data_IF_398625002489
#
_entry.id   IF_398625002489
#
_cell.length_a   1.000
_cell.length_b   1.000
_cell.length_c   1.000
_cell.angle_alpha   90.00
_cell.angle_beta   90.00
_cell.angle_gamma   90.00
#
_symmetry.space_group_name_H-M   'P 1'
#
loop_
_entity.id
_entity.type
_entity.pdbx_description
1 polymer ?
#
# COMPACT_ATOMS: atom_id res chain seq x y z
N UNK A 1 -20.43 -13.43 13.06
CA UNK A 1 -21.19 -12.39 13.26
C UNK A 1 -21.51 -11.31 14.47
N UNK A 2 -20.68 -10.50 14.95
CA UNK A 2 -21.26 -9.70 15.98
C UNK A 2 -22.81 -9.48 15.77
N UNK A 3 -22.95 -9.59 17.23
CA UNK A 3 -24.26 -9.44 17.45
C UNK A 3 -24.79 -8.54 16.82
N UNK A 4 -25.84 -8.22 16.63
CA UNK A 4 -27.01 -6.97 15.95
C UNK A 4 -26.04 -6.07 14.87
N UNK A 5 -25.64 -6.75 14.01
CA UNK A 5 -25.17 -5.33 12.77
C UNK A 5 -26.20 -6.07 11.43
N UNK A 6 -27.05 -4.67 11.42
CA UNK A 6 -27.78 -5.27 9.75
C UNK A 6 -26.84 -5.01 8.49
N UNK A 7 -27.21 -5.50 7.69
CA UNK A 7 -26.55 -5.38 6.14
C UNK A 7 -24.77 -5.67 6.49
N UNK A 8 -24.84 -6.34 7.03
CA UNK A 8 -22.99 -6.80 7.50
C UNK A 8 -22.15 -8.10 6.53
N UNK A 9 -21.48 -7.88 5.69
CA UNK A 9 -20.88 -9.08 5.47
C UNK A 9 -19.38 -9.07 6.26
N UNK A 10 -19.29 -10.31 6.75
CA UNK A 10 -18.02 -10.51 7.36
C UNK A 10 -17.27 -11.79 7.47
N UNK A 11 -15.73 -11.31 6.72
CA UNK A 11 -15.02 -12.26 6.18
C UNK A 11 -13.79 -12.43 7.16
N UNK A 12 -13.08 -13.60 7.72
CA UNK A 12 -12.48 -13.75 8.29
C UNK A 12 -12.16 -14.49 9.77
N UNK A 13 -11.67 -14.75 10.84
CA UNK A 13 -11.34 -15.49 11.72
C UNK A 13 -11.87 -14.95 12.94
N UNK A 14 -12.36 -14.81 13.96
CA UNK A 14 -12.47 -14.63 15.46
C UNK A 14 -12.39 -12.87 15.65
N UNK A 15 -13.53 -12.41 14.79
CA UNK A 15 -13.55 -11.15 15.29
C UNK A 15 -15.30 -10.75 14.88
N UNK A 16 -15.44 -9.44 15.56
CA UNK A 16 -17.00 -9.16 14.89
C UNK A 16 -16.71 -8.30 13.98
N UNK A 17 -17.84 -7.86 13.10
CA UNK A 17 -17.62 -6.93 12.37
C UNK A 17 -18.36 -5.42 13.03
N UNK A 18 -17.62 -4.56 12.31
CA UNK A 18 -17.76 -2.87 12.82
C UNK A 18 -18.72 -2.29 12.64
N UNK A 19 -20.05 -2.84 13.11
CA UNK A 19 -21.44 -1.86 12.54
C UNK A 19 -21.84 -2.29 11.20
N UNK A 20 -23.48 -1.57 11.16
CA UNK A 20 -24.19 -1.62 10.06
C UNK A 20 -23.68 -1.12 8.73
N UNK A 21 -24.12 -1.91 7.92
CA UNK A 21 -23.74 -1.11 5.84
C UNK A 21 -22.35 -1.70 5.91
N UNK A 22 -21.50 -2.57 5.96
CA UNK A 22 -20.35 -2.68 5.99
C UNK A 22 -19.58 -4.03 5.64
N UNK A 23 -18.58 -3.93 4.60
CA UNK A 23 -18.23 -5.33 4.46
C UNK A 23 -16.71 -4.97 5.44
N UNK A 24 -16.24 -6.54 6.42
CA UNK A 24 -15.19 -6.25 7.00
C UNK A 24 -14.76 -7.95 6.77
N UNK A 25 -12.89 -7.34 6.64
CA UNK A 25 -12.03 -8.16 6.33
C UNK A 25 -10.68 -8.61 7.28
N UNK A 26 -10.49 -9.86 7.83
CA UNK A 26 -9.73 -9.72 9.01
C UNK A 26 -9.43 -10.77 9.93
N UNK A 27 -9.03 -10.70 11.07
CA UNK A 27 -9.07 -11.37 12.15
C UNK A 27 -9.02 -10.78 13.70
N UNK A 28 -8.97 -11.32 14.23
CA UNK A 28 -9.17 -10.71 16.08
C UNK A 28 -7.72 -9.60 16.22
N UNK A 29 -6.73 -9.92 15.41
CA UNK A 29 -5.57 -9.15 15.62
C UNK A 29 -5.46 -7.83 14.78
N UNK A 30 -6.38 -7.54 13.75
CA UNK A 30 -6.44 -6.55 12.99
C UNK A 30 -7.66 -7.04 11.42
N UNK A 31 -8.37 -6.06 11.47
CA UNK A 31 -9.07 -5.96 10.58
C UNK A 31 -9.71 -4.66 9.53
N UNK A 32 -10.01 -4.47 8.14
CA UNK A 32 -10.11 -3.45 7.39
C UNK A 32 -11.94 -3.73 6.89
N UNK A 33 -12.18 -2.13 6.73
CA UNK A 33 -13.75 -2.33 6.24
C UNK A 33 -13.88 -1.41 5.53
N UNK A 34 -15.00 -1.69 4.78
CA UNK A 34 -15.29 -0.41 3.67
C UNK A 34 -17.05 -0.12 4.35
N UNK A 35 -17.58 1.11 4.33
CA UNK A 35 -19.08 1.14 4.16
C UNK A 35 -19.95 1.42 3.01
N UNK A 36 -20.32 0.60 2.81
CA UNK A 36 -21.33 0.94 1.41
C UNK A 36 -21.69 2.26 1.10
N UNK A 37 -22.09 2.48 1.81
CA UNK A 37 -23.20 3.87 2.03
C UNK A 37 -22.25 5.38 1.76
N UNK A 38 -20.39 5.23 2.24
CA UNK A 38 -20.43 6.38 2.75
C UNK A 38 -19.02 6.67 1.60
N UNK A 39 -18.01 5.65 1.28
CA UNK A 39 -16.92 6.02 0.52
C UNK A 39 -16.91 4.58 -0.37
N UNK A 40 -15.47 4.59 -1.33
CA UNK A 40 -15.49 3.35 -1.94
C UNK A 40 -14.19 3.09 -1.08
N UNK A 41 -13.36 3.64 0.11
CA UNK A 41 -11.72 3.22 0.61
C UNK A 41 -12.14 2.21 1.34
N UNK A 42 -10.78 1.46 1.98
CA UNK A 42 -10.99 0.52 3.27
C UNK A 42 -10.45 1.21 4.35
N UNK A 43 -11.05 1.22 5.49
CA UNK A 43 -10.69 1.50 7.07
C UNK A 43 -10.15 0.56 7.73
N UNK A 44 -9.27 1.24 8.16
CA UNK A 44 -8.72 0.52 9.34
C UNK A 44 -8.66 1.24 10.84
N UNK A 45 -8.30 1.08 11.67
CA UNK A 45 -8.49 1.39 13.06
C UNK A 45 -6.89 2.17 13.05
N UNK A 46 -6.83 3.58 13.32
CA UNK A 46 -5.80 4.09 13.94
C UNK A 46 -5.99 4.76 15.18
N UNK A 47 -6.60 4.68 16.47
CA UNK A 47 -6.49 5.43 17.40
C UNK A 47 -5.30 4.99 17.92
N UNK A 48 -4.76 6.20 18.41
CA UNK A 48 -3.47 6.19 19.27
C UNK A 48 -2.94 5.59 20.39
N UNK A 49 -4.20 5.55 21.22
CA UNK A 49 -4.49 4.54 22.47
C UNK A 49 -4.06 2.75 21.84
N UNK A 50 -3.75 2.51 20.43
CA UNK A 50 -3.21 1.13 20.16
C UNK A 50 -1.66 1.19 19.92
N UNK A 51 -1.34 2.34 19.68
CA UNK A 51 -0.42 2.79 19.00
C UNK A 51 0.73 3.05 20.60
N UNK A 52 2.04 2.55 20.07
CA UNK A 52 3.64 2.95 20.97
C UNK A 52 4.55 3.23 19.87
N UNK A 53 5.82 3.91 20.51
CA UNK A 53 6.26 4.40 19.89
C UNK A 53 6.34 5.46 18.78
N UNK A 54 5.67 6.29 18.88
CA UNK A 54 5.03 7.15 18.05
C UNK A 54 5.69 8.33 17.91
N UNK A 55 6.88 8.19 16.60
CA UNK A 55 7.54 9.26 16.16
C UNK A 55 7.32 9.83 15.02
N UNK A 56 8.12 11.10 14.61
CA UNK A 56 7.89 11.81 13.63
C UNK A 56 8.43 10.99 12.09
N UNK A 57 7.78 10.84 10.79
CA UNK A 57 8.54 9.88 10.03
C UNK A 57 9.40 10.74 9.33
N UNK A 58 10.46 9.69 8.93
CA UNK A 58 11.81 10.36 7.91
C UNK A 58 11.71 10.41 6.49
N UNK A 59 10.67 9.68 5.84
CA UNK A 59 10.09 9.20 5.02
C UNK A 59 9.25 10.71 4.17
N UNK A 60 10.50 11.60 3.86
CA UNK A 60 10.01 12.77 2.98
C UNK A 60 10.27 12.85 1.36
N UNK A 61 10.93 13.70 1.30
CA UNK A 61 10.84 14.87 0.18
C UNK A 61 12.07 13.68 -0.99
N UNK A 62 13.19 14.05 -0.06
CA UNK A 62 14.20 12.80 -0.35
C UNK A 62 13.99 11.60 -1.06
N UNK A 63 13.03 11.04 0.03
CA UNK A 63 12.31 9.34 -0.82
C UNK A 63 11.49 9.71 -1.88
N UNK A 64 11.13 10.58 -1.79
CA UNK A 64 9.84 10.63 -2.65
C UNK A 64 10.45 11.27 -4.34
N UNK A 65 11.69 11.49 -4.11
CA UNK A 65 12.65 12.22 -5.24
C UNK A 65 13.43 10.89 -5.74
N UNK A 66 13.58 10.22 -5.06
CA UNK A 66 14.32 8.80 -5.59
C UNK A 66 12.80 7.66 -6.52
N UNK A 67 12.22 7.83 -6.67
CA UNK A 67 10.99 7.16 -7.11
C UNK A 67 10.97 7.56 -8.41
N UNK A 68 10.52 6.28 -9.12
CA UNK A 68 10.69 6.79 -10.76
C UNK A 68 9.07 5.95 -10.64
N UNK A 69 7.78 7.37 -11.03
CA UNK A 69 6.86 6.36 -11.89
C UNK A 69 6.46 6.02 -12.96
N UNK A 70 6.64 5.08 -13.74
CA UNK A 70 6.67 4.30 -15.09
C UNK A 70 5.07 4.18 -15.27
N UNK A 71 5.35 3.64 -17.26
CA UNK A 71 4.34 2.95 -17.72
C UNK A 71 4.64 1.79 -17.92
N UNK A 72 3.80 0.68 -17.63
CA UNK A 72 4.08 -0.86 -18.32
C UNK A 72 3.08 -1.31 -19.18
N UNK A 73 3.31 -2.73 -19.81
CA UNK A 73 2.40 -3.12 -19.77
C UNK A 73 2.77 -4.56 -19.08
N UNK A 74 1.63 -5.75 -18.71
CA UNK A 74 2.01 -7.05 -18.28
C UNK A 74 3.08 -8.06 -19.47
N UNK A 75 3.58 -8.64 -19.18
CA UNK A 75 4.36 -9.48 -19.77
C UNK A 75 3.08 -10.89 -19.71
N UNK A 76 3.16 -11.39 -21.04
CA UNK A 76 2.16 -12.58 -21.53
C UNK A 76 3.09 -13.97 -20.61
N UNK A 77 2.30 -14.93 -19.89
CA UNK A 77 3.25 -16.49 -19.74
C UNK A 77 4.33 -16.42 -20.93
N UNK A 78 4.21 -16.89 -21.86
CA UNK A 78 5.48 -16.96 -22.51
C UNK A 78 6.40 -16.23 -22.54
N UNK A 79 6.69 -14.75 -22.58
CA UNK A 79 7.42 -13.98 -21.89
C UNK A 79 8.24 -13.48 -20.90
N UNK A 80 7.46 -14.44 -19.89
CA UNK A 80 8.03 -14.81 -18.43
C UNK A 80 8.95 -15.21 -18.40
N UNK A 81 10.02 -14.96 -17.53
CA UNK A 81 11.44 -15.96 -17.11
C UNK A 81 10.95 -17.30 -16.21
N UNK A 82 11.79 -18.56 -16.52
CA UNK A 82 11.61 -19.78 -16.02
C UNK A 82 11.42 -19.68 -14.50
N UNK A 83 12.12 -18.91 -14.10
CA UNK A 83 11.56 -19.04 -12.19
C UNK A 83 10.40 -18.34 -12.08
N UNK A 84 9.78 -17.56 -12.52
CA UNK A 84 8.60 -17.13 -12.73
C UNK A 84 7.02 -18.17 -13.20
N UNK A 85 7.80 -19.02 -13.90
CA UNK A 85 6.52 -19.63 -14.72
C UNK A 85 5.91 -20.82 -14.06
N UNK A 86 7.05 -21.23 -13.26
CA UNK A 86 6.62 -22.10 -11.76
C UNK A 86 5.67 -22.16 -10.52
N UNK A 87 5.62 -20.63 -10.66
CA UNK A 87 4.97 -20.04 -9.31
C UNK A 87 3.29 -20.10 -9.45
N UNK A 88 3.06 -20.51 -8.62
CA UNK A 88 1.28 -20.58 -8.31
C UNK A 88 0.37 -19.23 -9.14
N UNK A 89 0.86 -18.09 -8.95
CA UNK A 89 0.66 -16.71 -8.90
C UNK A 89 0.53 -16.89 -10.54
N UNK A 90 1.42 -17.17 -11.31
CA UNK A 90 1.83 -17.04 -13.30
C UNK A 90 1.26 -18.20 -13.91
N UNK A 91 0.85 -19.96 -13.19
CA UNK A 91 -0.42 -20.73 -13.97
C UNK A 91 -1.29 -20.39 -14.44
N UNK A 92 -2.19 -19.32 -14.65
CA UNK A 92 -3.09 -19.23 -14.38
C UNK A 92 -3.78 -17.90 -15.02
N UNK A 93 -3.00 -16.88 -15.22
CA UNK A 93 -3.24 -15.58 -15.88
C UNK A 93 -2.51 -15.01 -17.22
N UNK A 94 -3.20 -15.62 -18.25
CA UNK A 94 -2.87 -14.75 -19.49
C UNK A 94 -3.04 -13.51 -19.06
N UNK A 95 -2.18 -12.39 -18.65
CA UNK A 95 -2.55 -10.78 -18.51
C UNK A 95 -3.02 -9.98 -19.67
N UNK A 96 -3.67 -9.43 -20.10
CA UNK A 96 -3.69 -8.63 -21.02
C UNK A 96 -2.94 -7.60 -21.12
N UNK A 97 -1.99 -7.95 -22.06
CA UNK A 97 -0.59 -6.98 -22.27
C UNK A 97 -0.90 -5.75 -23.71
N UNK A 98 -2.21 -5.63 -23.88
CA UNK A 98 -2.40 -4.35 -24.92
C UNK A 98 -2.55 -3.12 -23.70
N UNK A 99 -3.24 -3.53 -22.48
CA UNK A 99 -3.29 -2.30 -21.52
C UNK A 99 -2.18 -1.74 -20.66
N UNK A 100 -1.89 -0.56 -20.79
CA UNK A 100 -0.73 0.20 -20.38
C UNK A 100 -1.32 0.70 -19.05
N UNK A 101 -0.36 0.18 -17.88
CA UNK A 101 -0.59 0.56 -16.57
C UNK A 101 0.37 1.57 -16.05
N UNK A 102 0.28 2.36 -14.78
CA UNK A 102 1.04 3.51 -14.29
C UNK A 102 1.36 2.73 -13.26
N UNK A 103 2.38 2.90 -12.83
CA UNK A 103 3.14 2.06 -11.81
C UNK A 103 4.81 2.86 -10.99
N UNK A 104 5.07 1.93 -10.27
CA UNK A 104 6.31 1.82 -9.77
C UNK A 104 6.83 0.14 -9.81
N UNK A 105 8.06 0.61 -9.73
CA UNK A 105 8.92 -1.03 -9.96
C UNK A 105 9.01 -1.42 -8.42
N UNK A 106 9.09 -2.42 -8.22
CA UNK A 106 9.02 -2.62 -7.02
C UNK A 106 10.92 -2.89 -6.56
N UNK A 107 11.71 -3.12 -7.46
CA UNK A 107 13.45 -3.27 -6.95
C UNK A 107 13.81 -1.74 -7.34
N UNK A 108 13.00 -1.21 -7.85
CA UNK A 108 13.16 0.39 -8.21
C UNK A 108 12.64 1.22 -6.72
N UNK A 109 11.67 0.51 -5.95
CA UNK A 109 10.91 1.72 -4.41
C UNK A 109 12.30 0.70 -3.34
N UNK A 110 12.70 -0.22 -3.51
CA UNK A 110 13.69 -0.90 -2.23
C UNK A 110 15.21 -0.15 -3.03
N UNK A 111 15.76 -0.17 -3.75
CA UNK A 111 16.60 0.86 -4.52
C UNK A 111 16.51 2.58 -3.34
N UNK A 112 15.38 2.87 -3.98
CA UNK A 112 15.18 4.29 -3.04
C UNK A 112 15.45 4.46 -1.92
N UNK A 113 14.75 2.96 -1.16
CA UNK A 113 14.58 3.14 0.45
C UNK A 113 16.03 2.66 1.16
N UNK A 114 16.45 2.16 0.15
CA UNK A 114 18.43 2.03 0.51
C UNK A 114 19.20 3.37 0.45
N UNK A 115 18.77 4.14 -0.50
CA UNK A 115 19.25 5.56 -0.82
C UNK A 115 19.29 6.12 0.14
N UNK A 116 18.44 6.19 0.85
CA UNK A 116 18.04 7.05 2.27
C UNK A 116 18.28 6.12 3.50
N UNK A 117 18.74 5.20 3.44
CA UNK A 117 19.44 4.35 4.88
C UNK A 117 17.46 4.14 5.54
N UNK A 118 16.54 3.66 4.63
CA UNK A 118 15.37 3.13 5.41
C UNK A 118 14.81 1.66 5.05
N UNK A 119 14.92 1.05 6.15
CA UNK A 119 14.67 -0.37 5.92
C UNK A 119 12.87 -1.02 6.69
N UNK A 120 12.31 0.06 7.28
CA UNK A 120 11.10 0.06 7.73
C UNK A 120 9.66 0.68 6.70
N UNK A 121 10.08 1.10 6.02
CA UNK A 121 8.70 1.25 4.72
C UNK A 121 7.98 -0.31 4.35
N UNK A 122 6.40 -0.14 4.87
CA UNK A 122 5.74 -1.50 4.26
C UNK A 122 5.15 -1.52 3.61
N UNK A 123 5.16 -0.19 2.75
CA UNK A 123 4.96 -0.19 1.63
C UNK A 123 5.68 -0.72 0.59
N UNK A 124 6.38 -1.66 0.70
CA UNK A 124 7.70 -2.46 0.06
C UNK A 124 7.60 -3.91 0.63
N UNK A 125 7.60 -5.18 -0.04
CA UNK A 125 7.53 -6.10 0.38
C UNK A 125 8.32 -7.34 -0.40
N UNK A 126 9.20 -8.54 -0.19
CA UNK A 126 9.44 -9.56 -0.45
C UNK A 126 8.37 -10.67 -0.08
N UNK A 127 7.84 -11.65 -0.78
CA UNK A 127 7.46 -12.81 -0.69
C UNK A 127 8.05 -14.59 -1.37
N UNK A 128 7.25 -15.10 -1.78
CA UNK A 128 8.08 -16.03 -2.29
C UNK A 128 7.21 -15.78 -4.00
N UNK A 129 6.51 -15.42 -4.14
CA UNK A 129 6.22 -14.68 -5.47
C UNK A 129 7.17 -13.62 -6.10
N UNK A 130 8.10 -13.24 -5.59
CA UNK A 130 8.04 -12.02 -6.22
C UNK A 130 8.65 -10.59 -4.79
N UNK A 131 8.68 -9.40 -5.64
CA UNK A 131 8.62 -8.02 -4.57
C UNK A 131 7.09 -7.67 -4.91
N UNK A 132 6.68 -6.91 -4.05
CA UNK A 132 5.65 -6.10 -3.91
C UNK A 132 5.61 -5.17 -3.39
N UNK A 133 4.70 -4.00 -4.05
CA UNK A 133 4.44 -2.47 -3.42
C UNK A 133 2.53 -2.39 -2.85
N UNK A 134 2.50 -1.75 -1.73
CA UNK A 134 1.61 -1.56 -1.54
C UNK A 134 1.29 0.52 -1.46
N UNK A 135 0.12 0.84 -3.07
CA UNK A 135 0.42 2.07 -3.27
C UNK A 135 0.27 3.21 -2.05
N UNK A 136 -1.07 2.57 -1.66
CA UNK A 136 -1.67 3.65 -0.87
C UNK A 136 -0.89 3.69 0.38
N UNK A 137 0.62 3.19 0.85
CA UNK A 137 1.85 3.23 1.64
C UNK A 137 2.16 4.29 1.49
N UNK A 138 2.17 4.87 -0.24
CA UNK A 138 3.27 6.06 -0.06
C UNK A 138 2.28 7.66 -0.21
N UNK A 139 1.22 7.70 0.55
CA UNK A 139 0.70 8.49 0.75
C UNK A 139 1.26 9.26 2.02
N UNK A 140 1.71 8.64 3.10
CA UNK A 140 2.00 9.04 4.22
C UNK A 140 3.39 9.60 3.92
N UNK A 141 4.23 9.09 3.16
CA UNK A 141 5.74 10.01 2.69
C UNK A 141 5.09 10.91 1.90
N UNK A 142 4.48 11.22 1.06
CA UNK A 142 4.27 12.41 0.35
C UNK A 142 3.50 13.73 1.13
N UNK A 143 2.85 13.25 1.99
CA UNK A 143 2.32 14.44 3.05
C UNK A 143 3.47 15.01 3.52
N UNK A 144 4.59 14.28 3.98
CA UNK A 144 5.78 14.51 4.80
C UNK A 144 6.43 14.97 3.95
N UNK A 145 6.70 14.61 2.22
CA UNK A 145 7.21 15.56 1.25
C UNK A 145 6.42 17.07 0.77
N UNK A 146 5.50 16.93 0.74
CA UNK A 146 4.59 18.20 0.91
C UNK A 146 4.74 19.56 1.90
N UNK A 147 5.00 18.56 3.18
CA UNK A 147 5.45 19.86 4.30
C UNK A 147 6.74 20.25 4.34
N UNK A 148 7.70 19.15 3.48
CA UNK A 148 8.94 19.93 3.76
C UNK A 148 9.29 20.82 2.31
N UNK A 149 8.55 20.46 1.58
CA UNK A 149 8.21 21.44 0.31
C UNK A 149 8.16 22.89 0.50
N UNK A 150 6.55 22.51 1.09
CA UNK A 150 5.84 23.88 1.67
C UNK A 150 7.35 24.74 2.44
N UNK A 151 7.79 24.15 3.71
CA UNK A 151 8.65 24.64 4.45
C UNK A 151 9.77 25.57 3.59
N UNK A 152 10.64 24.49 2.71
CA UNK A 152 11.39 25.27 1.52
C UNK A 152 11.16 26.12 1.16
N UNK A 153 9.88 26.37 -0.01
CA UNK A 153 9.30 26.99 -0.64
C UNK A 153 9.42 28.68 0.21
N UNK A 154 8.54 28.71 1.48
CA UNK A 154 8.49 29.78 2.71
C UNK A 154 9.66 29.90 3.08
N UNK A 155 10.84 29.65 3.23
CA UNK A 155 11.91 29.81 3.36
C UNK A 155 12.90 30.92 2.27
N UNK A 156 12.67 30.64 0.71
CA UNK A 156 12.64 31.66 -0.17
C UNK A 156 12.12 32.65 -0.41
N UNK A 157 10.92 32.58 0.27
CA UNK A 157 9.92 34.01 -0.05
C UNK A 157 10.45 35.27 1.36
N UNK A 158 10.62 34.18 2.50
CA UNK A 158 11.06 34.95 3.34
C UNK A 158 12.54 35.64 3.09
N UNK A 159 13.55 35.66 2.36
CA UNK A 159 14.59 35.69 2.53
C UNK A 159 14.98 36.70 1.24
#
# INVERSE_FOLDING_TARGET
SGANGENQIVIGNNFNGNGDNKVNLGSAGGYVWNSFTQNATWTQVSDERMKKNIETDTLGLDFINELRPVTFNWKTNAELDSTFKDSLLNKHIDKDDSTKIHGLIAQEVKAAMDAVSNTTFNGWETGVDGQAISREMFITPLIKAVQELSAKVKALEDA
#
